data_IF_229474766906
#
_entry.id   IF_229474766906
#
_cell.length_a   1.000
_cell.length_b   1.000
_cell.length_c   1.000
_cell.angle_alpha   90.00
_cell.angle_beta   90.00
_cell.angle_gamma   90.00
#
_symmetry.space_group_name_H-M   'P 1'
#
loop_
_entity.id
_entity.type
_entity.pdbx_description
1 polymer ?
#
# COMPACT_ATOMS: atom_id res chain seq x y z
N UNK A 1 0.81 -21.79 -11.23
CA UNK A 1 0.46 -20.84 -9.94
C UNK A 1 -0.55 -21.38 -9.88
N UNK A 2 -0.87 -21.03 -8.68
CA UNK A 2 -2.32 -21.65 -7.74
C UNK A 2 -3.66 -20.36 -7.78
N UNK A 3 -4.79 -20.64 -7.57
CA UNK A 3 -5.89 -19.73 -7.38
C UNK A 3 -5.28 -18.27 -6.23
N UNK A 4 -4.72 -18.57 -5.15
CA UNK A 4 -4.46 -17.84 -4.10
C UNK A 4 -3.33 -16.97 -4.82
N UNK A 5 -2.57 -17.66 -5.21
CA UNK A 5 -1.16 -16.97 -5.68
C UNK A 5 -1.68 -15.80 -6.83
N UNK A 6 -2.36 -16.27 -7.70
CA UNK A 6 -2.69 -15.58 -8.58
C UNK A 6 -3.56 -14.10 -8.28
N UNK A 7 -4.60 -14.44 -6.77
CA UNK A 7 -5.04 -13.56 -6.79
C UNK A 7 -4.03 -12.27 -5.99
N UNK A 8 -2.70 -13.22 -5.61
CA UNK A 8 -2.27 -11.85 -5.16
C UNK A 8 -1.11 -11.30 -5.61
N UNK A 9 -0.92 -11.58 -6.94
CA UNK A 9 0.32 -11.33 -8.25
C UNK A 9 -0.44 -10.52 -9.06
N UNK A 10 -1.58 -10.94 -9.66
CA UNK A 10 -2.34 -10.12 -10.23
C UNK A 10 -2.65 -9.13 -10.79
N UNK A 11 -2.89 -8.29 -9.54
CA UNK A 11 -3.19 -6.70 -9.47
C UNK A 11 -2.30 -5.91 -9.19
N UNK A 12 -0.98 -6.41 -9.17
CA UNK A 12 0.48 -5.49 -9.57
C UNK A 12 1.08 -5.48 -10.24
N UNK A 13 0.35 -6.68 -11.76
CA UNK A 13 0.54 -6.08 -12.84
C UNK A 13 -0.44 -5.25 -13.68
N UNK A 14 -1.69 -5.13 -12.96
CA UNK A 14 -2.21 -4.13 -13.86
C UNK A 14 -2.10 -2.71 -13.26
N UNK A 15 -1.56 -2.91 -11.69
CA UNK A 15 -1.33 -1.15 -10.99
C UNK A 15 0.10 -0.98 -11.81
N UNK A 16 1.10 -1.59 -12.51
CA UNK A 16 2.25 -1.20 -13.08
C UNK A 16 1.72 -0.92 -14.53
N UNK A 17 1.15 -1.38 -15.44
CA UNK A 17 0.31 -1.18 -16.77
C UNK A 17 -0.25 -0.02 -16.44
N UNK A 18 -1.03 0.32 -15.58
CA UNK A 18 -1.75 1.73 -15.22
C UNK A 18 -0.87 2.55 -14.67
N UNK A 19 0.34 2.48 -14.30
CA UNK A 19 0.88 3.59 -13.71
C UNK A 19 1.79 3.72 -15.21
N UNK A 20 2.21 3.00 -15.89
CA UNK A 20 2.97 2.91 -17.29
C UNK A 20 2.01 3.84 -17.69
N UNK A 21 1.08 3.74 -17.88
CA UNK A 21 0.00 3.95 -19.48
C UNK A 21 -0.15 6.05 -18.64
N UNK A 22 -0.20 5.78 -17.15
CA UNK A 22 -0.57 7.56 -16.67
C UNK A 22 1.03 8.17 -16.89
N UNK A 23 1.88 7.49 -16.89
CA UNK A 23 3.13 8.16 -16.69
C UNK A 23 3.17 8.45 -18.20
N UNK A 24 3.21 8.15 -19.52
CA UNK A 24 3.41 8.44 -20.67
C UNK A 24 2.85 9.89 -21.40
N UNK A 25 1.52 9.94 -20.59
CA UNK A 25 0.69 10.93 -21.12
C UNK A 25 -0.02 12.01 -19.79
N UNK A 26 0.00 13.66 -20.28
CA UNK A 26 -0.56 14.27 -19.00
C UNK A 26 -1.54 14.30 -19.62
N UNK A 27 -2.77 14.56 -18.37
CA UNK A 27 -3.80 14.72 -18.84
C UNK A 27 -5.13 14.09 -18.17
N UNK A 28 -6.63 13.80 -18.45
CA UNK A 28 -7.67 13.01 -17.98
C UNK A 28 -7.29 11.67 -18.44
N UNK A 29 -7.77 10.80 -17.49
CA UNK A 29 -7.70 9.04 -18.23
C UNK A 29 -9.11 8.51 -18.03
N UNK A 30 -10.17 7.71 -18.49
CA UNK A 30 -11.03 6.98 -17.86
C UNK A 30 -10.62 5.42 -17.95
N UNK A 31 -11.23 4.66 -17.49
CA UNK A 31 -11.19 3.58 -17.61
C UNK A 31 -11.15 2.46 -18.77
N UNK A 32 -11.89 3.66 -19.60
CA UNK A 32 -12.06 3.07 -21.08
C UNK A 32 -10.50 3.12 -21.42
N UNK A 33 -10.27 5.06 -21.42
CA UNK A 33 -8.87 4.96 -22.30
C UNK A 33 -7.84 4.69 -21.61
N UNK A 34 -7.78 4.04 -20.51
CA UNK A 34 -6.78 2.84 -19.70
C UNK A 34 -6.87 1.24 -20.83
N UNK A 35 -8.04 0.65 -21.10
CA UNK A 35 -7.97 -0.37 -22.15
C UNK A 35 -7.61 -0.25 -23.20
N UNK A 36 -7.87 1.15 -23.84
CA UNK A 36 -7.85 1.36 -25.24
C UNK A 36 -6.34 1.34 -25.68
N UNK A 37 -5.30 1.89 -24.74
CA UNK A 37 -3.90 2.31 -24.34
C UNK A 37 -3.25 0.56 -24.58
N UNK A 38 -3.66 -0.30 -23.95
CA UNK A 38 -3.41 -1.71 -23.93
C UNK A 38 -4.30 -2.48 -25.24
N UNK A 39 -5.54 -2.08 -25.82
CA UNK A 39 -6.12 -2.84 -26.89
C UNK A 39 -4.97 -2.84 -28.25
N UNK A 40 -4.81 -4.22 -28.68
CA UNK A 40 -4.06 -4.01 -30.25
C UNK A 40 -5.60 -4.13 -30.88
N UNK A 41 -5.30 -3.50 -32.19
CA UNK A 41 -6.46 -3.65 -32.93
C UNK A 41 -6.11 -4.09 -34.46
N UNK A 42 -6.22 -5.81 -34.91
CA UNK A 42 -5.73 -6.21 -36.05
C UNK A 42 -6.70 -6.28 -36.77
N UNK A 43 -6.77 -6.52 -38.49
CA UNK A 43 -7.34 -7.08 -39.20
C UNK A 43 -8.71 -7.38 -38.75
N UNK A 44 -8.53 -8.56 -38.00
CA UNK A 44 -9.89 -9.61 -38.00
C UNK A 44 -10.10 -9.71 -36.34
N UNK A 45 -9.50 -9.06 -35.16
CA UNK A 45 -10.14 -8.42 -34.35
C UNK A 45 -9.76 -7.54 -33.73
N UNK A 46 -9.76 -7.11 -31.75
CA UNK A 46 -9.11 -6.46 -30.98
C UNK A 46 -8.87 -7.44 -29.65
N UNK A 47 -7.89 -7.43 -29.32
CA UNK A 47 -7.34 -7.79 -27.99
C UNK A 47 -6.78 -6.75 -27.45
N UNK A 48 -8.13 -7.10 -25.89
CA UNK A 48 -7.52 -5.84 -25.37
C UNK A 48 -6.62 -6.88 -23.87
N UNK A 49 -5.70 -6.01 -23.60
CA UNK A 49 -4.67 -6.69 -22.61
C UNK A 49 -5.35 -6.30 -20.91
N UNK A 50 -5.98 -5.27 -21.05
CA UNK A 50 -6.78 -4.83 -19.86
C UNK A 50 -8.05 -5.31 -19.59
N UNK A 51 -8.09 -6.80 -19.71
CA UNK A 51 -9.93 -7.13 -19.34
C UNK A 51 -10.42 -6.74 -18.41
N UNK A 52 -9.96 -6.82 -17.47
CA UNK A 52 -10.57 -7.34 -16.18
C UNK A 52 -10.83 -6.00 -15.17
N UNK A 53 -11.87 -5.22 -15.39
CA UNK A 53 -12.32 -4.18 -14.70
C UNK A 53 -11.91 -4.15 -12.98
N UNK A 54 -12.16 -5.55 -12.35
CA UNK A 54 -11.62 -5.32 -10.82
C UNK A 54 -10.38 -5.11 -10.88
N UNK A 55 -9.51 -5.58 -11.38
CA UNK A 55 -7.97 -5.39 -11.18
C UNK A 55 -7.82 -3.88 -11.48
N UNK A 56 -8.27 -3.48 -13.01
CA UNK A 56 -8.40 -1.99 -12.89
C UNK A 56 -8.46 -1.54 -12.12
N UNK A 57 -9.71 -1.29 -11.17
CA UNK A 57 -10.17 -0.63 -10.14
C UNK A 57 -9.41 -0.93 -9.32
N UNK A 58 -8.90 -1.92 -8.94
CA UNK A 58 -7.85 -1.87 -7.74
C UNK A 58 -6.59 -1.53 -7.89
N UNK A 59 -6.10 -0.93 -9.12
CA UNK A 59 -4.90 -0.53 -9.06
C UNK A 59 -5.17 1.15 -9.16
N UNK A 60 -6.29 1.62 -9.32
CA UNK A 60 -6.76 2.68 -9.20
C UNK A 60 -7.04 3.35 -8.19
N UNK A 61 -7.84 2.67 -7.16
CA UNK A 61 -7.67 2.81 -5.69
C UNK A 61 -6.30 2.65 -5.35
N UNK A 62 -5.43 1.57 -5.47
CA UNK A 62 -4.33 1.74 -5.10
C UNK A 62 -3.78 2.69 -5.16
N UNK A 63 -3.44 3.61 -6.29
CA UNK A 63 -2.90 5.07 -6.65
C UNK A 63 -3.40 6.24 -5.70
N UNK A 64 -5.52 6.30 -5.77
CA UNK A 64 -5.65 7.26 -5.08
C UNK A 64 -5.17 7.25 -3.71
N UNK A 65 -5.24 5.81 -3.11
CA UNK A 65 -5.17 5.70 -1.51
C UNK A 65 -3.70 6.49 -0.92
N UNK A 66 -2.77 6.50 -2.37
CA UNK A 66 -1.33 7.06 -2.32
C UNK A 66 -1.52 8.51 -2.93
N UNK A 67 -2.92 9.32 -3.05
CA UNK A 67 -2.36 10.40 -3.74
C UNK A 67 -1.89 10.47 -4.86
N UNK A 68 -1.58 9.98 -5.44
CA UNK A 68 -0.66 9.79 -6.87
C UNK A 68 -1.72 10.21 -8.03
N UNK A 69 -2.97 9.59 -7.63
CA UNK A 69 -3.98 10.57 -8.86
C UNK A 69 -5.36 10.53 -7.82
N UNK A 70 -6.17 11.67 -8.51
CA UNK A 70 -7.65 11.59 -8.31
C UNK A 70 -8.86 11.42 -9.11
N UNK A 71 -9.88 10.95 -8.48
CA UNK A 71 -11.12 10.78 -9.21
C UNK A 71 -12.30 12.19 -9.36
N UNK A 72 -12.39 12.32 -10.85
CA UNK A 72 -13.42 13.45 -11.09
C UNK A 72 -14.50 12.44 -11.34
N UNK A 73 -15.45 12.30 -10.61
CA UNK A 73 -16.40 11.77 -11.02
C UNK A 73 -18.03 12.40 -11.38
N UNK A 74 -18.17 11.72 -12.77
CA UNK A 74 -19.35 12.56 -13.14
C UNK A 74 -20.80 11.95 -12.89
N UNK A 75 -21.78 13.04 -13.32
CA UNK A 75 -22.95 12.10 -13.32
C UNK A 75 -23.72 11.00 -14.65
N UNK A 76 -23.03 11.42 -15.97
CA UNK A 76 -23.45 10.69 -16.78
C UNK A 76 -22.49 10.22 -17.83
N UNK A 77 -21.32 10.80 -17.71
CA UNK A 77 -20.09 10.05 -18.79
C UNK A 77 -19.13 9.20 -17.02
N UNK A 78 -18.58 8.75 -18.24
CA UNK A 78 -17.33 7.91 -17.17
C UNK A 78 -16.71 9.18 -15.97
N UNK A 79 -16.11 8.11 -14.71
CA UNK A 79 -15.02 8.43 -14.52
C UNK A 79 -13.99 9.34 -14.87
N UNK A 80 -13.11 10.08 -14.49
CA UNK A 80 -12.22 10.83 -15.17
C UNK A 80 -11.06 10.44 -14.10
N UNK A 81 -9.40 9.86 -13.73
CA UNK A 81 -8.53 10.36 -13.48
C UNK A 81 -7.83 11.05 -14.21
N UNK A 82 -7.23 11.81 -13.01
CA UNK A 82 -6.03 12.84 -13.27
C UNK A 82 -4.98 12.61 -12.16
N UNK A 83 -3.93 12.35 -12.87
CA UNK A 83 -2.26 12.85 -12.22
C UNK A 83 -2.33 13.76 -10.87
N UNK A 84 -2.14 13.84 -9.77
CA UNK A 84 -1.43 14.44 -8.98
C UNK A 84 -0.05 15.28 -9.23
N UNK A 85 0.31 16.32 -8.57
CA UNK A 85 0.98 16.94 -8.63
C UNK A 85 2.64 15.98 -7.72
N UNK A 86 1.99 15.17 -7.11
CA UNK A 86 2.96 13.94 -6.42
C UNK A 86 2.96 12.67 -7.39
N UNK A 87 2.69 12.67 -8.05
CA UNK A 87 2.26 11.23 -8.90
C UNK A 87 3.63 10.60 -8.72
N UNK A 88 4.99 11.10 -9.17
CA UNK A 88 6.04 10.81 -9.95
C UNK A 88 6.43 9.82 -8.23
N UNK A 89 6.44 10.74 -7.61
CA UNK A 89 7.27 10.68 -6.01
C UNK A 89 6.38 9.46 -5.52
N UNK A 90 5.12 9.58 -5.26
CA UNK A 90 3.94 8.29 -4.54
C UNK A 90 3.99 7.12 -5.28
N UNK A 91 3.70 7.16 -6.91
CA UNK A 91 3.52 6.00 -7.73
C UNK A 91 4.91 5.41 -8.61
N UNK A 92 5.44 6.34 -8.75
CA UNK A 92 6.29 6.19 -9.91
C UNK A 92 7.75 5.61 -9.09
N UNK A 93 8.37 6.56 -8.38
CA UNK A 93 9.26 6.36 -7.99
C UNK A 93 9.37 4.84 -7.09
N UNK A 94 8.42 4.35 -6.10
CA UNK A 94 8.09 3.46 -5.44
C UNK A 94 9.09 2.28 -6.13
N UNK A 95 7.82 2.14 -7.21
CA UNK A 95 7.54 1.12 -8.59
C UNK A 95 9.38 0.99 -9.31
N UNK A 96 10.18 1.96 -9.22
CA UNK A 96 11.11 1.87 -9.90
C UNK A 96 12.11 1.34 -8.80
N UNK A 97 12.23 1.15 -7.13
CA UNK A 97 13.19 0.87 -6.43
C UNK A 97 12.41 -0.60 -5.60
N UNK A 98 11.14 -1.10 -6.27
CA UNK A 98 10.49 -2.30 -5.88
C UNK A 98 10.94 -3.47 -6.95
N UNK A 99 11.45 -4.74 -6.89
CA UNK A 99 11.17 -5.68 -7.54
C UNK A 99 9.53 -6.25 -7.59
N UNK A 100 9.41 -6.19 -9.22
CA UNK A 100 8.29 -6.30 -9.58
C UNK A 100 7.91 -6.20 -10.71
N UNK A 101 6.30 -6.15 -11.48
CA UNK A 101 6.23 -6.01 -12.71
C UNK A 101 7.02 -4.46 -13.61
N UNK A 102 6.53 -3.53 -12.79
CA UNK A 102 7.21 -2.03 -13.42
C UNK A 102 8.42 -2.31 -13.44
N UNK A 103 9.30 -2.59 -12.80
CA UNK A 103 10.88 -2.35 -12.83
C UNK A 103 11.18 -3.88 -13.61
N UNK A 104 10.79 -4.65 -13.82
CA UNK A 104 10.90 -6.05 -14.50
C UNK A 104 10.60 -5.41 -16.63
N UNK A 105 9.67 -4.65 -16.45
CA UNK A 105 9.30 -3.98 -17.89
C UNK A 105 10.17 -2.76 -18.25
N UNK A 106 10.90 -1.79 -17.19
CA UNK A 106 11.88 -0.86 -17.66
C UNK A 106 13.16 -1.53 -18.72
N UNK A 107 13.40 -2.79 -17.35
CA UNK A 107 14.44 -3.75 -17.84
C UNK A 107 14.50 -4.47 -19.06
N UNK A 108 13.41 -4.74 -19.84
CA UNK A 108 13.06 -5.31 -20.98
C UNK A 108 13.91 -4.69 -22.27
N UNK A 109 14.15 -4.80 -22.42
CA UNK A 109 14.64 -4.72 -24.44
C UNK A 109 13.51 -4.04 -25.38
N UNK A 110 12.49 -4.42 -25.04
CA UNK A 110 11.43 -3.74 -25.66
C UNK A 110 9.86 -4.08 -24.25
N UNK A 111 9.89 -2.77 -23.80
CA UNK A 111 8.69 -2.05 -22.91
C UNK A 111 7.69 -2.49 -22.77
N UNK A 112 6.63 -2.23 -24.16
CA UNK A 112 5.60 -2.63 -24.63
C UNK A 112 5.42 -3.97 -25.23
N UNK A 113 6.12 -4.90 -25.65
CA UNK A 113 6.07 -5.74 -25.84
C UNK A 113 5.88 -6.71 -24.48
N UNK A 114 7.19 -6.42 -23.70
CA UNK A 114 7.06 -7.20 -22.55
C UNK A 114 5.72 -7.01 -21.35
N UNK A 115 4.94 -6.02 -21.13
CA UNK A 115 3.60 -5.82 -20.67
C UNK A 115 2.88 -6.09 -21.19
N UNK A 116 2.63 -6.35 -22.65
CA UNK A 116 1.47 -6.80 -23.20
C UNK A 116 1.04 -8.64 -23.03
N UNK A 117 2.99 -9.10 -22.95
CA UNK A 117 2.92 -10.11 -22.69
C UNK A 117 2.44 -10.87 -21.36
N UNK A 118 3.07 -10.26 -20.40
CA UNK A 118 2.85 -10.16 -19.34
C UNK A 118 1.22 -10.32 -18.91
N UNK A 119 0.37 -9.32 -19.35
CA UNK A 119 -0.98 -8.70 -19.43
C UNK A 119 -1.31 -10.38 -19.91
N UNK A 120 -1.34 -10.55 -20.96
CA UNK A 120 -1.90 -11.80 -21.59
C UNK A 120 -1.56 -13.24 -20.97
N UNK A 121 -0.56 -13.25 -20.31
CA UNK A 121 -0.44 -13.99 -19.46
C UNK A 121 -1.48 -14.06 -18.13
N UNK A 122 -1.70 -13.01 -17.95
CA UNK A 122 -2.58 -12.52 -16.37
C UNK A 122 -3.99 -13.36 -17.28
N UNK A 123 -4.24 -12.85 -18.17
CA UNK A 123 -5.51 -13.15 -18.90
C UNK A 123 -5.76 -14.47 -19.41
N UNK A 124 -5.00 -15.05 -19.61
CA UNK A 124 -4.85 -16.56 -19.97
C UNK A 124 -5.19 -17.51 -17.85
N UNK A 125 -4.38 -16.76 -17.55
CA UNK A 125 -3.98 -17.52 -15.94
C UNK A 125 -5.52 -17.09 -15.38
N UNK A 126 -6.29 -15.82 -15.29
CA UNK A 126 -7.50 -16.09 -14.92
C UNK A 126 -8.64 -17.06 -15.23
N UNK A 127 -8.82 -16.84 -17.30
CA UNK A 127 -9.63 -18.28 -17.16
C UNK A 127 -9.44 -19.43 -17.05
N UNK A 128 -7.72 -19.94 -17.05
CA UNK A 128 -7.81 -21.31 -16.79
C UNK A 128 -7.67 -21.72 -14.60
N UNK A 129 -7.57 -21.27 -14.54
CA UNK A 129 -8.08 -20.43 -12.78
C UNK A 129 -9.18 -20.69 -12.55
N UNK A 130 -10.43 -20.23 -13.60
CA UNK A 130 -11.92 -19.95 -13.16
C UNK A 130 -11.87 -18.88 -12.38
N UNK A 131 -11.34 -17.64 -12.21
CA UNK A 131 -11.16 -16.73 -11.89
C UNK A 131 -12.37 -16.02 -11.54
N UNK A 132 -12.81 -15.28 -10.82
CA UNK A 132 -14.66 -14.40 -10.99
C UNK A 132 -13.76 -12.57 -10.24
N UNK A 133 -14.62 -12.14 -10.37
CA UNK A 133 -14.86 -10.96 -9.34
C UNK A 133 -14.87 -11.19 -8.03
N UNK A 134 -15.52 -12.22 -7.83
CA UNK A 134 -15.93 -12.35 -6.39
C UNK A 134 -14.35 -12.71 -5.55
N UNK A 135 -13.48 -13.38 -6.16
CA UNK A 135 -11.96 -13.31 -5.62
C UNK A 135 -11.37 -12.42 -5.53
N UNK A 136 -11.89 -11.23 -5.90
CA UNK A 136 -11.38 -10.51 -5.60
C UNK A 136 -12.04 -9.11 -4.93
N UNK A 137 -13.64 -9.32 -4.32
CA UNK A 137 -14.71 -8.73 -3.42
C UNK A 137 -13.93 -9.20 -1.90
N UNK A 138 -12.95 -8.35 -1.66
CA UNK A 138 -12.56 -8.43 -0.45
C UNK A 138 -13.80 -7.52 0.42
N UNK A 139 -14.16 -8.34 1.36
CA UNK A 139 -14.77 -7.79 2.53
C UNK A 139 -14.10 -6.44 2.46
N UNK A 140 -14.50 -5.27 2.72
CA UNK A 140 -13.61 -3.77 3.60
C UNK A 140 -12.95 -4.57 4.42
N UNK A 141 -11.69 -3.95 4.87
CA UNK A 141 -10.95 -4.55 6.00
C UNK A 141 -11.55 -3.95 6.92
N UNK A 142 -12.42 -4.76 7.91
CA UNK A 142 -12.82 -4.42 9.38
C UNK A 142 -11.65 -3.72 10.41
N UNK A 143 -11.34 -2.63 10.04
CA UNK A 143 -10.26 -2.29 10.95
C UNK A 143 -10.40 -2.44 12.33
N UNK A 144 -11.19 -2.62 12.70
CA UNK A 144 -11.61 -2.78 14.17
C UNK A 144 -12.05 -4.24 14.42
N UNK A 145 -11.84 -5.15 13.17
CA UNK A 145 -12.25 -6.77 14.09
C UNK A 145 -10.70 -7.19 14.58
N UNK A 146 -11.09 -8.23 15.41
CA UNK A 146 -9.82 -8.36 16.38
C UNK A 146 -9.36 -9.63 15.79
N UNK A 147 -8.00 -9.40 15.73
CA UNK A 147 -6.66 -10.08 14.89
C UNK A 147 -6.43 -11.16 16.53
N UNK A 148 -6.18 -11.90 16.94
CA UNK A 148 -5.93 -12.72 17.93
C UNK A 148 -4.40 -12.78 17.55
N UNK A 149 -3.24 -12.61 18.95
CA UNK A 149 -1.95 -12.47 18.82
C UNK A 149 -1.72 -13.12 20.09
N UNK A 150 -0.33 -13.97 19.75
CA UNK A 150 0.21 -14.67 21.20
C UNK A 150 1.22 -13.65 21.70
N UNK A 151 0.84 -13.53 23.17
CA UNK A 151 2.13 -12.52 23.62
C UNK A 151 3.70 -13.14 23.95
N UNK A 152 3.62 -14.52 23.82
CA UNK A 152 5.34 -14.99 23.87
C UNK A 152 5.65 -15.18 22.63
N UNK A 153 4.72 -14.82 21.53
CA UNK A 153 5.73 -14.65 20.52
C UNK A 153 6.90 -13.63 20.00
N UNK A 154 7.84 -13.96 19.79
CA UNK A 154 9.16 -13.26 19.18
C UNK A 154 8.72 -12.07 19.02
N UNK A 155 8.12 -11.94 18.01
CA UNK A 155 7.57 -10.88 17.36
C UNK A 155 7.04 -9.47 17.99
N UNK A 156 5.52 -9.97 18.52
CA UNK A 156 4.79 -9.28 19.99
C UNK A 156 5.73 -8.72 21.32
N UNK A 157 6.95 -9.79 21.63
CA UNK A 157 7.71 -9.03 22.48
C UNK A 157 8.26 -8.13 22.46
N UNK A 158 9.26 -8.37 20.72
CA UNK A 158 10.13 -7.06 20.06
C UNK A 158 9.11 -6.09 19.85
N UNK A 159 8.26 -6.06 19.56
CA UNK A 159 7.14 -4.87 19.06
C UNK A 159 6.79 -4.34 20.81
N UNK A 160 6.62 -4.67 21.89
CA UNK A 160 6.10 -4.49 23.25
C UNK A 160 7.73 -3.37 23.72
N UNK A 161 8.45 -4.45 23.44
CA UNK A 161 9.73 -3.77 23.70
C UNK A 161 10.52 -2.56 23.21
N UNK A 162 10.13 -2.50 22.03
CA UNK A 162 10.86 -1.47 21.21
C UNK A 162 9.77 0.07 21.21
N UNK A 163 8.35 -0.50 21.25
CA UNK A 163 7.59 0.51 21.15
C UNK A 163 7.31 1.23 22.93
N UNK A 164 8.00 0.01 24.14
CA UNK A 164 7.75 0.76 24.95
C UNK A 164 9.35 1.80 24.82
N UNK A 165 10.67 1.63 24.79
CA UNK A 165 11.76 2.56 24.58
C UNK A 165 11.35 3.79 23.97
N UNK A 166 10.60 3.65 22.36
CA UNK A 166 10.02 4.63 21.94
C UNK A 166 9.17 5.94 22.57
N UNK A 167 8.24 5.33 23.09
CA UNK A 167 7.37 5.81 24.05
C UNK A 167 7.92 6.89 25.27
N UNK A 168 9.09 5.89 25.99
CA UNK A 168 9.51 6.05 27.22
C UNK A 168 10.64 7.78 26.60
N UNK A 169 10.91 7.27 25.74
CA UNK A 169 12.11 8.60 24.68
C UNK A 169 11.70 9.54 24.43
N UNK A 170 10.36 9.11 23.82
CA UNK A 170 9.48 10.47 22.99
C UNK A 170 9.15 10.97 24.47
N UNK A 171 8.72 10.50 25.37
CA UNK A 171 7.86 10.95 26.82
C UNK A 171 8.87 12.26 27.21
N UNK A 172 10.01 11.88 27.93
CA UNK A 172 10.90 12.22 27.92
C UNK A 172 11.77 13.54 27.84
N UNK A 173 11.34 13.66 26.12
CA UNK A 173 12.44 14.64 25.59
C UNK A 173 10.89 16.16 26.05
N UNK A 174 12.30 16.80 26.53
CA UNK A 174 11.81 18.91 27.04
C UNK A 174 11.72 19.09 25.70
N UNK A 175 12.66 19.05 24.71
CA UNK A 175 12.43 19.91 23.56
C UNK A 175 10.98 19.87 22.80
N UNK A 176 10.75 18.45 22.88
CA UNK A 176 9.19 18.29 21.94
C UNK A 176 8.15 18.61 23.20
N UNK A 177 8.06 18.53 24.41
CA UNK A 177 7.25 19.11 25.09
C UNK A 177 6.89 20.20 25.15
N UNK A 178 7.84 21.24 24.83
CA UNK A 178 8.07 22.71 24.85
C UNK A 178 7.53 23.30 23.99
N UNK A 179 8.01 22.61 22.37
CA UNK A 179 7.71 23.68 20.94
C UNK A 179 5.87 22.68 20.73
N UNK A 180 6.09 21.52 20.59
CA UNK A 180 4.57 20.66 20.37
C UNK A 180 4.02 20.00 21.48
N UNK A 181 3.86 20.33 22.94
CA UNK A 181 3.27 19.84 23.84
C UNK A 181 1.79 19.11 23.09
N UNK A 182 1.27 20.10 22.59
CA UNK A 182 -0.15 18.82 22.35
C UNK A 182 -0.16 17.89 21.02
N UNK A 183 1.13 17.68 20.07
CA UNK A 183 1.29 16.90 19.46
C UNK A 183 1.67 15.49 19.94
N UNK A 184 2.85 16.47 20.81
CA UNK A 184 3.57 14.81 21.70
C UNK A 184 2.41 14.14 22.74
N UNK A 185 1.62 14.82 23.64
CA UNK A 185 0.94 14.37 24.51
C UNK A 185 -0.31 12.95 23.41
N UNK A 186 -0.66 13.76 22.47
CA UNK A 186 -1.47 13.13 21.45
C UNK A 186 -0.42 12.03 21.31
N UNK A 187 0.49 11.81 20.61
CA UNK A 187 1.70 10.40 20.51
C UNK A 187 1.74 9.75 21.59
N UNK A 188 2.40 10.56 22.62
CA UNK A 188 2.02 9.75 23.93
C UNK A 188 0.94 8.97 24.07
N UNK A 189 -0.46 9.67 23.95
CA UNK A 189 -1.43 8.85 24.59
C UNK A 189 -1.25 7.25 23.52
N UNK A 190 -1.13 7.51 22.27
CA UNK A 190 -2.19 6.71 20.94
C UNK A 190 -0.53 5.57 21.30
N UNK A 191 0.60 5.80 21.73
CA UNK A 191 1.34 4.88 21.09
C UNK A 191 1.73 3.88 23.16
N UNK A 192 0.79 4.67 24.09
CA UNK A 192 0.53 4.04 25.59
C UNK A 192 -0.37 3.00 25.43
N UNK A 193 -1.26 3.43 24.48
CA UNK A 193 -2.77 2.81 24.35
C UNK A 193 -2.36 1.69 23.55
N UNK A 194 -1.33 1.31 22.46
CA UNK A 194 -0.94 0.67 21.59
C UNK A 194 -0.14 -0.33 22.55
N UNK A 195 0.31 0.10 23.45
CA UNK A 195 1.42 -0.52 24.35
C UNK A 195 0.53 -1.63 25.00
N UNK A 196 -0.42 -0.99 25.50
CA UNK A 196 -1.46 -1.88 26.47
C UNK A 196 -2.36 -2.88 25.80
N UNK A 197 -2.74 -2.46 24.52
CA UNK A 197 -3.21 -3.58 23.71
C UNK A 197 -2.66 -4.74 23.15
N UNK A 198 -1.38 -4.46 22.87
CA UNK A 198 0.18 -5.42 22.76
C UNK A 198 -0.02 -6.30 23.53
N UNK A 199 -0.11 -5.91 25.03
CA UNK A 199 -0.05 -6.61 26.23
C UNK A 199 -1.96 -7.77 26.43
N UNK A 200 -2.28 -7.18 25.55
CA UNK A 200 -3.66 -8.29 25.32
C UNK A 200 -3.77 -9.34 24.09
N UNK A 201 -4.49 -10.19 24.36
CA UNK A 201 -4.65 -11.20 23.21
C UNK A 201 -4.84 -11.40 22.04
N UNK A 202 -5.81 -9.45 21.83
CA UNK A 202 -6.53 -9.04 20.74
C UNK A 202 -5.91 -7.60 20.09
N UNK A 203 -6.26 -7.56 18.88
CA UNK A 203 -5.41 -6.29 18.31
C UNK A 203 -6.37 -5.84 17.04
N UNK A 204 -6.18 -4.60 16.43
CA UNK A 204 -6.98 -4.97 15.76
C UNK A 204 -6.21 -3.82 14.25
N UNK A 205 -6.29 -3.98 12.92
CA UNK A 205 -5.93 -3.43 11.73
C UNK A 205 -5.64 -1.33 12.47
N UNK A 206 -6.98 -0.91 12.98
CA UNK A 206 -6.87 0.47 13.42
C UNK A 206 -6.04 0.72 14.57
N UNK A 207 -6.12 0.12 15.48
CA UNK A 207 -4.98 -0.04 16.47
C UNK A 207 -3.58 0.09 15.77
N UNK A 208 -3.20 -0.81 14.77
CA UNK A 208 -1.74 -0.58 13.96
C UNK A 208 -1.47 0.56 13.60
N UNK A 209 -2.38 0.82 13.26
CA UNK A 209 -2.54 2.18 12.13
C UNK A 209 -2.53 3.23 12.79
N UNK A 210 -3.42 3.51 14.17
CA UNK A 210 -2.50 4.71 14.87
C UNK A 210 -1.60 4.40 15.77
N UNK A 211 -0.58 3.03 16.00
CA UNK A 211 0.43 3.32 16.53
C UNK A 211 1.73 3.89 15.07
N UNK A 212 1.50 3.19 14.34
CA UNK A 212 2.46 3.42 13.20
C UNK A 212 2.35 5.06 13.26
N UNK A 213 1.00 5.48 12.90
CA UNK A 213 0.84 6.98 12.57
C UNK A 213 1.55 7.88 13.77
N UNK A 214 1.33 7.65 14.87
CA UNK A 214 1.90 8.24 15.88
C UNK A 214 3.67 7.95 15.95
N UNK A 215 4.25 6.89 15.32
CA UNK A 215 5.48 6.51 15.37
C UNK A 215 6.38 7.61 14.03
N UNK A 216 5.65 7.39 12.59
CA UNK A 216 5.73 8.50 11.88
C UNK A 216 5.78 9.58 12.20
N UNK A 217 4.76 10.91 12.81
CA UNK A 217 4.46 11.94 13.32
C UNK A 217 5.71 12.12 14.02
N UNK A 218 6.26 11.34 15.22
CA UNK A 218 7.55 11.69 16.15
C UNK A 218 8.79 11.46 15.26
N UNK A 219 8.89 10.41 14.15
CA UNK A 219 9.75 10.00 13.55
C UNK A 219 10.87 11.51 12.84
N UNK A 220 9.55 12.18 12.39
CA UNK A 220 9.34 13.45 11.44
C UNK A 220 10.53 14.38 12.42
N UNK A 221 9.75 14.65 13.77
CA UNK A 221 10.18 15.57 14.58
C UNK A 221 11.46 14.91 15.14
N UNK A 222 12.35 13.86 15.59
CA UNK A 222 13.25 12.98 15.87
C UNK A 222 14.40 12.82 15.28
N UNK A 223 14.16 12.76 13.93
CA UNK A 223 15.20 12.84 12.33
C UNK A 223 16.82 13.15 13.05
N UNK A 224 17.37 12.06 12.71
CA UNK A 224 18.90 12.07 13.06
C UNK A 224 19.43 12.48 15.13
N UNK A 225 18.29 11.63 15.36
CA UNK A 225 18.60 11.78 17.44
C UNK A 225 18.27 10.89 17.91
N UNK A 226 18.95 10.13 19.40
CA UNK A 226 18.96 9.10 19.51
C UNK A 226 17.20 8.53 19.87
N UNK A 227 16.62 9.12 19.82
CA UNK A 227 15.16 9.46 20.10
C UNK A 227 14.64 8.69 19.21
N UNK A 228 15.09 9.35 17.28
CA UNK A 228 15.03 8.76 16.54
C UNK A 228 15.21 7.33 16.06
N UNK A 229 16.49 7.20 16.65
CA UNK A 229 16.62 5.54 16.54
C UNK A 229 16.12 4.40 17.62
N UNK A 230 15.14 5.19 18.53
CA UNK A 230 14.15 4.02 19.30
C UNK A 230 13.46 4.09 18.28
N UNK A 231 12.52 5.34 17.53
CA UNK A 231 11.59 5.56 16.93
C UNK A 231 11.54 4.25 15.48
N UNK A 232 12.64 4.91 14.96
CA UNK A 232 13.02 3.53 14.18
C UNK A 232 13.18 1.79 14.12
N UNK A 233 13.84 1.71 15.30
CA UNK A 233 13.62 0.39 15.90
C UNK A 233 11.82 0.25 16.27
N UNK A 234 11.55 0.84 16.97
CA UNK A 234 9.86 0.91 16.85
C UNK A 234 9.05 0.11 15.75
N UNK A 235 9.31 1.18 14.78
CA UNK A 235 8.84 0.90 13.52
C UNK A 235 9.03 -0.19 12.88
N UNK A 236 10.21 -1.13 12.82
CA UNK A 236 11.15 -2.11 12.32
C UNK A 236 10.13 -3.07 12.83
N UNK A 237 9.96 -3.03 14.43
CA UNK A 237 9.28 -4.28 14.94
C UNK A 237 8.02 -4.41 14.40
N UNK A 238 7.01 -3.08 14.83
CA UNK A 238 6.03 -2.83 14.34
C UNK A 238 5.87 -3.28 12.76
N UNK A 239 6.61 -3.09 11.52
CA UNK A 239 6.45 -4.13 10.49
C UNK A 239 6.30 -5.24 10.24
N UNK A 240 7.09 -5.69 11.09
CA UNK A 240 7.43 -7.89 11.14
C UNK A 240 5.64 -8.29 11.23
N UNK A 241 5.11 -7.24 12.77
CA UNK A 241 3.86 -7.92 13.12
C UNK A 241 2.84 -7.39 12.32
N UNK A 242 3.07 -6.14 11.70
CA UNK A 242 1.95 -6.14 10.29
C UNK A 242 1.98 -7.14 9.31
N UNK A 243 2.88 -8.04 8.81
CA UNK A 243 3.28 -8.87 7.60
C UNK A 243 2.90 -9.75 8.02
N UNK A 244 3.13 -10.52 9.56
CA UNK A 244 2.56 -12.04 10.46
C UNK A 244 1.26 -11.68 10.76
N UNK A 245 0.15 -10.60 11.22
CA UNK A 245 -1.03 -10.44 11.84
C UNK A 245 -1.70 -9.49 11.01
N UNK A 246 -1.67 -8.78 10.10
CA UNK A 246 -2.16 -8.00 9.35
C UNK A 246 -2.00 -8.24 8.18
N UNK A 247 -1.79 -9.35 7.40
CA UNK A 247 -0.93 -9.54 5.84
C UNK A 247 -2.46 -8.26 5.25
N UNK A 248 -3.66 -8.87 4.99
CA UNK A 248 -4.96 -8.90 4.73
C UNK A 248 -4.81 -6.87 4.46
N UNK A 249 -4.28 -6.07 5.63
CA UNK A 249 -4.42 -4.68 5.36
C UNK A 249 -3.10 -4.48 5.70
N UNK A 250 -1.98 -4.75 4.55
CA UNK A 250 -0.84 -4.46 4.50
C UNK A 250 -0.80 -3.25 3.46
N UNK A 251 -1.88 -3.14 2.33
CA UNK A 251 -2.16 -2.03 1.53
C UNK A 251 -2.16 -0.71 1.87
N UNK A 252 -3.38 -1.09 2.83
CA UNK A 252 -3.59 0.12 4.21
C UNK A 252 -2.68 0.77 4.85
N UNK A 253 -2.03 0.27 5.08
CA UNK A 253 -0.71 0.37 6.23
C UNK A 253 0.49 1.11 5.55
N UNK A 254 0.98 0.52 4.68
CA UNK A 254 2.47 0.55 3.26
C UNK A 254 2.38 2.37 3.47
N UNK A 255 1.34 3.00 3.36
CA UNK A 255 1.48 4.35 3.19
C UNK A 255 2.34 4.71 4.55
N UNK A 256 2.12 4.47 5.77
CA UNK A 256 2.71 4.62 7.08
C UNK A 256 4.15 4.43 7.42
N UNK A 257 4.75 3.03 6.61
CA UNK A 257 5.84 3.16 7.29
C UNK A 257 6.93 3.45 5.91
N UNK A 258 8.01 3.77 6.98
CA UNK A 258 8.88 4.45 5.65
C UNK A 258 9.56 3.70 4.62
N UNK A 259 9.90 4.01 3.04
CA UNK A 259 10.55 3.45 2.42
C UNK A 259 11.86 2.60 2.57
N UNK A 260 12.57 1.51 2.05
CA UNK A 260 13.73 0.76 2.17
C UNK A 260 14.84 1.55 1.57
#
# INVERSE_FOLDING_TARGET
>A
MDKQEFIELAPSYYYAATAIALSLEDGFFSIESLKNHYTLRENDGELEYLSYDVLIKSALRTMMGKGGIIEIADRFGPSLFQKTTVFDDVIIRPLDTTDGPYIKNKTANNYNGWIRAALQSVNTSWFELSISNKDFEQPPVDEWAPITIDQNEATIRAAVEHLDKATTAIERDNGYAVTHAQERDQVVRDLKGGLEKLKTDTISVGLVRRILTALKTAGVRFANTLTGQAIDGALLAFKEVVKKHANSALELLWALLPPW
#
